data_IF_082639994246
#
_entry.id   IF_082639994246
#
_cell.length_a   1.000
_cell.length_b   1.000
_cell.length_c   1.000
_cell.angle_alpha   90.00
_cell.angle_beta   90.00
_cell.angle_gamma   90.00
#
_symmetry.space_group_name_H-M   'P 1'
#
loop_
_entity.id
_entity.type
_entity.pdbx_description
1 polymer ?
#
# COMPACT_ATOMS: atom_id res chain seq x y z
N UNK A 1 62.24 7.37 -3.76
CA UNK A 1 61.74 8.19 -2.49
C UNK A 1 61.95 6.65 -1.49
N UNK A 2 62.01 7.31 0.09
CA UNK A 2 61.48 6.10 0.94
C UNK A 2 60.27 5.70 0.77
N UNK A 3 60.07 4.42 0.97
CA UNK A 3 58.43 3.65 1.11
C UNK A 3 57.68 4.62 2.11
N UNK A 4 56.47 5.74 2.25
CA UNK A 4 56.18 5.40 3.65
C UNK A 4 56.01 4.86 4.48
N UNK A 5 56.20 4.88 6.23
CA UNK A 5 56.35 3.48 6.87
C UNK A 5 54.99 3.54 6.85
N UNK A 6 54.44 2.45 6.89
CA UNK A 6 52.71 2.23 6.94
C UNK A 6 52.50 1.63 8.35
N UNK A 7 52.72 2.21 9.13
CA UNK A 7 52.11 1.81 10.37
C UNK A 7 50.90 1.64 10.83
N UNK A 8 50.33 0.11 11.09
CA UNK A 8 48.96 0.11 11.67
C UNK A 8 48.56 0.42 13.17
N UNK A 9 47.49 1.17 13.02
CA UNK A 9 47.45 1.25 14.32
C UNK A 9 46.94 -0.03 14.98
N UNK A 10 47.53 -0.41 16.49
CA UNK A 10 47.26 -1.34 17.11
C UNK A 10 45.84 -2.21 17.60
N UNK A 11 44.85 -1.37 17.59
CA UNK A 11 43.35 -1.43 17.75
C UNK A 11 42.69 -0.90 16.23
N UNK A 12 41.59 -2.05 15.85
CA UNK A 12 40.72 -1.64 15.02
C UNK A 12 39.68 -0.70 15.30
N UNK A 13 39.70 0.64 14.64
CA UNK A 13 38.54 1.46 15.04
C UNK A 13 37.36 1.71 13.70
N UNK A 14 36.50 0.76 13.85
CA UNK A 14 35.37 0.66 13.15
C UNK A 14 34.71 2.17 11.98
N UNK A 15 34.44 2.91 13.16
CA UNK A 15 33.90 4.91 12.65
C UNK A 15 35.28 5.20 11.82
N UNK A 16 36.19 4.92 12.06
CA UNK A 16 36.86 5.91 11.19
C UNK A 16 37.45 5.36 9.93
N UNK A 17 37.06 3.74 9.94
CA UNK A 17 37.95 2.98 8.47
C UNK A 17 36.31 3.26 7.35
N UNK A 18 34.88 2.72 8.00
CA UNK A 18 34.05 2.14 7.15
C UNK A 18 33.06 3.28 6.53
N UNK A 19 33.15 4.56 7.26
CA UNK A 19 32.10 5.30 6.57
C UNK A 19 33.01 6.12 5.33
N UNK A 20 34.16 6.28 5.81
CA UNK A 20 35.55 7.02 4.65
C UNK A 20 35.58 6.06 3.57
N UNK A 21 35.31 5.14 3.32
CA UNK A 21 36.16 3.80 2.63
C UNK A 21 34.73 3.29 1.84
N UNK A 22 33.61 3.82 2.73
CA UNK A 22 31.53 3.05 1.94
C UNK A 22 31.49 4.69 0.89
N UNK A 23 31.99 5.86 1.53
CA UNK A 23 31.84 7.11 0.90
C UNK A 23 32.26 6.76 -0.65
N UNK A 24 34.01 6.19 -0.94
CA UNK A 24 35.01 6.24 -1.61
C UNK A 24 34.26 5.27 -2.44
N UNK A 25 33.32 4.27 -1.85
CA UNK A 25 32.90 2.88 -3.14
C UNK A 25 31.95 3.37 -3.66
N UNK A 26 31.04 4.50 -3.05
CA UNK A 26 29.88 5.27 -3.52
C UNK A 26 30.28 6.19 -4.94
N UNK A 27 31.58 7.08 -4.19
CA UNK A 27 32.03 8.01 -4.99
C UNK A 27 32.18 7.22 -6.50
N UNK A 28 33.59 6.28 -6.34
CA UNK A 28 33.89 5.55 -7.60
C UNK A 28 33.15 4.82 -8.16
N UNK A 29 31.79 4.54 -8.26
CA UNK A 29 30.92 3.87 -9.05
C UNK A 29 30.44 2.18 -8.70
N UNK A 30 32.01 1.82 -7.92
CA UNK A 30 31.80 0.30 -7.83
C UNK A 30 30.83 -0.77 -7.64
N UNK A 31 29.40 -0.09 -7.28
CA UNK A 31 28.57 -1.12 -7.10
C UNK A 31 27.70 -1.33 -8.32
N UNK A 32 27.95 -0.48 -9.22
CA UNK A 32 27.04 -0.76 -10.59
C UNK A 32 27.69 -1.86 -11.02
N UNK A 33 26.75 -3.14 -11.89
CA UNK A 33 27.28 -3.89 -12.60
C UNK A 33 27.88 -3.86 -14.03
N UNK A 34 29.14 -4.16 -13.91
CA UNK A 34 30.08 -4.36 -14.98
C UNK A 34 28.91 -4.36 -16.57
N UNK A 35 30.23 -4.03 -17.51
CA UNK A 35 28.92 -4.09 -18.78
C UNK A 35 29.63 -5.30 -19.72
N UNK A 36 30.87 -6.34 -19.13
CA UNK A 36 30.94 -7.20 -19.91
C UNK A 36 30.62 -8.16 -18.42
N UNK A 37 30.90 -9.41 -18.66
CA UNK A 37 30.42 -11.06 -18.03
C UNK A 37 28.86 -11.07 -18.08
N UNK A 38 28.38 -12.43 -17.39
CA UNK A 38 27.49 -13.07 -17.29
C UNK A 38 26.38 -12.23 -16.01
N UNK A 39 25.07 -12.16 -16.42
CA UNK A 39 24.95 -11.73 -15.46
C UNK A 39 24.22 -12.57 -14.02
N UNK A 40 24.44 -11.49 -12.63
CA UNK A 40 23.52 -11.70 -11.46
C UNK A 40 23.09 -10.59 -11.02
N UNK A 41 21.41 -10.99 -10.75
CA UNK A 41 20.62 -10.05 -10.57
C UNK A 41 19.85 -10.87 -9.49
N UNK A 42 19.86 -9.76 -8.16
CA UNK A 42 19.22 -9.56 -6.97
C UNK A 42 18.28 -8.77 -6.92
N UNK A 43 16.91 -8.79 -6.87
CA UNK A 43 15.67 -7.33 -6.47
C UNK A 43 15.77 -6.90 -5.25
N UNK A 44 16.27 -6.30 -4.17
CA UNK A 44 16.17 -6.05 -2.85
C UNK A 44 14.67 -6.19 -2.30
N UNK A 45 14.37 -7.22 -1.85
CA UNK A 45 12.76 -7.01 -0.68
C UNK A 45 12.98 -5.26 -0.53
N UNK A 46 11.93 -4.71 -1.00
CA UNK A 46 11.86 -3.09 -0.59
C UNK A 46 11.47 -2.61 0.82
N UNK A 47 12.04 -2.45 1.90
CA UNK A 47 11.74 -2.03 2.95
C UNK A 47 10.60 -0.93 2.60
N UNK A 48 9.56 -1.44 3.82
CA UNK A 48 7.97 -0.50 3.87
C UNK A 48 8.56 0.66 4.65
N UNK A 49 8.06 1.87 3.56
CA UNK A 49 8.71 3.27 4.32
C UNK A 49 8.22 3.70 6.05
N UNK A 50 7.74 2.76 6.85
CA UNK A 50 6.97 3.15 7.92
C UNK A 50 7.73 2.85 9.14
N UNK A 51 8.87 2.72 9.23
CA UNK A 51 10.11 2.41 10.67
C UNK A 51 11.54 2.75 9.78
N UNK A 52 12.45 2.70 10.99
CA UNK A 52 14.17 2.54 10.99
C UNK A 52 14.10 1.13 11.01
N UNK A 53 15.01 0.71 10.19
CA UNK A 53 15.77 -1.01 10.25
C UNK A 53 15.54 -1.20 11.49
N UNK A 54 15.61 -2.74 11.45
CA UNK A 54 15.54 -3.99 12.54
C UNK A 54 16.43 -4.51 12.38
N UNK A 55 17.11 -5.65 12.81
CA UNK A 55 17.92 -6.34 12.52
C UNK A 55 17.84 -7.55 11.95
N UNK A 56 16.36 -7.66 11.58
CA UNK A 56 15.79 -8.66 10.37
C UNK A 56 15.96 -8.19 9.11
N UNK A 57 16.14 -6.68 9.03
CA UNK A 57 16.52 -6.33 7.30
C UNK A 57 18.27 -6.30 7.58
N UNK A 58 18.74 -6.34 8.63
CA UNK A 58 20.40 -6.48 8.50
C UNK A 58 20.60 -7.77 8.13
N UNK A 59 19.79 -8.70 8.54
CA UNK A 59 20.17 -10.13 8.31
C UNK A 59 19.99 -10.26 6.86
N UNK A 60 18.84 -9.83 6.12
CA UNK A 60 18.31 -9.91 4.78
C UNK A 60 19.33 -9.05 3.74
N UNK A 61 19.72 -7.89 4.32
CA UNK A 61 20.40 -7.39 3.11
C UNK A 61 21.99 -7.75 3.16
N UNK A 62 22.37 -8.47 4.54
CA UNK A 62 23.80 -8.73 4.56
C UNK A 62 23.71 -10.10 3.69
N UNK A 63 22.97 -10.89 3.76
CA UNK A 63 23.13 -12.35 2.52
C UNK A 63 22.90 -11.80 1.51
N UNK A 64 21.84 -11.08 0.70
CA UNK A 64 22.21 -10.48 -0.13
C UNK A 64 23.66 -10.08 -0.55
N UNK A 65 24.25 -8.88 0.10
CA UNK A 65 25.57 -8.27 0.22
C UNK A 65 26.52 -8.91 -0.22
N UNK A 66 26.60 -10.16 0.78
CA UNK A 66 27.30 -11.10 0.40
C UNK A 66 27.84 -11.90 -0.90
N UNK A 67 26.70 -12.39 -1.37
CA UNK A 67 25.95 -12.97 -2.44
C UNK A 67 26.46 -12.06 -3.96
N UNK A 68 26.36 -10.71 -3.99
CA UNK A 68 26.89 -9.84 -4.83
C UNK A 68 27.75 -9.21 -4.84
N UNK A 69 28.83 -9.30 -3.60
CA UNK A 69 30.16 -9.00 -3.48
C UNK A 69 30.38 -10.39 -4.10
N UNK A 70 30.39 -11.18 -3.71
CA UNK A 70 30.99 -12.75 -4.36
C UNK A 70 30.96 -12.88 -5.69
N UNK A 71 29.79 -12.79 -6.28
CA UNK A 71 29.53 -12.97 -7.81
C UNK A 71 30.12 -12.01 -8.27
N UNK A 72 30.24 -10.72 -7.89
CA UNK A 72 30.84 -9.20 -8.35
C UNK A 72 32.42 -9.08 -8.68
N UNK A 73 33.58 -10.46 -7.48
CA UNK A 73 34.48 -10.42 -7.48
C UNK A 73 34.53 -11.57 -8.38
N UNK A 74 33.64 -12.60 -8.46
CA UNK A 74 33.99 -13.90 -9.70
C UNK A 74 33.82 -12.88 -11.25
N UNK A 75 33.86 -11.86 -11.25
CA UNK A 75 33.74 -11.27 -12.97
C UNK A 75 32.35 -10.69 -13.28
N UNK A 76 31.61 -11.40 -12.93
CA UNK A 76 29.68 -11.17 -13.35
C UNK A 76 29.56 -9.98 -13.04
N UNK A 77 28.67 -9.94 -14.16
CA UNK A 77 27.78 -8.23 -14.09
C UNK A 77 26.72 -8.38 -12.97
N UNK A 78 27.13 -8.36 -11.62
CA UNK A 78 26.64 -8.49 -10.74
C UNK A 78 25.86 -7.26 -10.25
N UNK A 79 24.33 -7.15 -10.24
CA UNK A 79 23.50 -6.09 -10.22
C UNK A 79 22.59 -6.59 -8.61
N UNK A 80 22.70 -6.08 -7.98
CA UNK A 80 21.26 -5.37 -6.91
C UNK A 80 20.65 -4.66 -6.99
N UNK A 81 19.79 -4.33 -7.32
CA UNK A 81 18.42 -3.19 -7.45
C UNK A 81 17.86 -3.18 -6.11
N UNK A 82 18.23 -1.85 -5.55
CA UNK A 82 17.76 -1.37 -4.75
C UNK A 82 16.47 -1.04 -4.71
N UNK A 83 15.23 -0.52 -3.51
CA UNK A 83 14.16 0.02 -3.79
C UNK A 83 13.16 0.37 -2.21
N UNK A 84 12.05 1.08 -2.51
CA UNK A 84 11.24 1.07 -1.18
C UNK A 84 9.76 1.00 -1.67
N UNK A 85 9.22 0.61 -0.50
CA UNK A 85 7.83 -0.07 -0.19
C UNK A 85 7.00 1.03 -0.15
N UNK A 86 5.99 2.15 -0.26
CA UNK A 86 5.25 2.95 -0.05
C UNK A 86 4.31 2.31 0.93
N UNK A 87 3.62 1.19 0.94
CA UNK A 87 3.06 -0.06 2.18
C UNK A 87 1.91 0.38 2.10
N UNK A 88 0.94 1.21 1.60
CA UNK A 88 -0.14 1.14 1.78
C UNK A 88 -0.94 1.58 2.80
N UNK A 89 -1.49 0.66 3.38
CA UNK A 89 -2.30 0.54 4.57
C UNK A 89 -1.40 0.52 5.72
N UNK A 90 0.18 0.14 6.11
CA UNK A 90 0.46 0.56 6.57
C UNK A 90 0.98 2.01 7.08
N UNK A 91 1.39 2.89 6.50
CA UNK A 91 1.99 4.04 6.08
C UNK A 91 0.76 5.13 6.28
N UNK A 92 -0.63 4.83 5.86
CA UNK A 92 -2.04 5.16 6.36
C UNK A 92 -1.51 5.00 7.47
N UNK A 93 -1.73 4.03 8.51
CA UNK A 93 -1.80 3.68 9.75
C UNK A 93 -1.35 4.66 10.66
N UNK A 94 -0.13 4.55 10.33
CA UNK A 94 1.55 5.26 10.62
C UNK A 94 0.25 7.47 10.55
N UNK A 95 0.67 7.67 9.64
CA UNK A 95 -0.05 8.81 9.61
C UNK A 95 -1.05 9.32 10.74
N UNK A 96 -2.52 8.33 10.11
CA UNK A 96 -3.66 8.31 11.14
C UNK A 96 -3.69 8.17 12.65
N UNK A 97 -2.24 7.63 13.15
CA UNK A 97 -1.86 7.66 14.49
C UNK A 97 -1.15 9.09 15.08
N UNK A 98 -0.23 9.91 13.74
CA UNK A 98 0.50 11.06 14.03
C UNK A 98 -1.03 12.13 14.09
N UNK A 99 -1.81 12.05 13.02
CA UNK A 99 -2.94 13.02 12.87
C UNK A 99 -3.85 12.74 14.53
N UNK A 100 -4.03 11.75 14.94
CA UNK A 100 -4.75 11.52 16.14
C UNK A 100 -3.96 12.07 17.34
N UNK A 101 -2.91 12.29 17.00
CA UNK A 101 -1.77 12.57 18.69
C UNK A 101 -2.34 14.29 18.16
N UNK A 102 -2.70 14.72 17.26
CA UNK A 102 -2.58 16.08 17.13
C UNK A 102 -4.07 16.58 17.35
N UNK A 103 -5.12 15.50 18.16
CA UNK A 103 -6.12 15.93 18.23
C UNK A 103 -7.27 15.83 17.35
N UNK A 104 -6.89 15.32 15.65
CA UNK A 104 -7.95 15.62 14.69
C UNK A 104 -7.84 14.13 13.77
N UNK A 105 -8.86 13.90 13.34
CA UNK A 105 -9.07 12.76 12.23
C UNK A 105 -8.64 12.63 11.28
N UNK A 106 -8.10 11.74 10.21
CA UNK A 106 -8.30 11.98 8.76
C UNK A 106 -9.08 12.47 8.18
N UNK A 107 -10.22 12.10 8.48
CA UNK A 107 -11.89 12.82 7.72
C UNK A 107 -12.32 14.28 7.85
N UNK A 108 -11.36 14.73 9.03
CA UNK A 108 -11.78 16.31 9.21
C UNK A 108 -10.53 17.29 8.55
N UNK A 109 -9.60 16.06 8.32
CA UNK A 109 -8.82 16.72 7.28
C UNK A 109 -9.44 17.05 5.80
N UNK A 110 -9.54 15.97 5.26
CA UNK A 110 -10.43 15.15 3.41
C UNK A 110 -9.17 14.92 3.25
N UNK A 111 -9.40 14.17 1.67
CA UNK A 111 -7.95 13.35 1.26
C UNK A 111 -7.05 14.16 0.50
N UNK A 112 -7.14 15.14 0.03
CA UNK A 112 -5.98 15.99 -0.33
C UNK A 112 -4.61 15.86 0.70
N UNK A 113 -5.13 17.03 1.71
CA UNK A 113 -4.50 17.20 3.11
C UNK A 113 -3.66 16.02 4.19
N UNK A 114 -4.75 14.97 3.64
CA UNK A 114 -3.93 13.59 4.26
C UNK A 114 -2.87 12.89 3.61
N UNK A 115 -3.11 13.34 2.23
CA UNK A 115 -2.31 12.47 1.15
C UNK A 115 -1.04 13.30 1.29
N UNK A 116 -1.14 14.77 1.22
CA UNK A 116 -0.05 15.87 1.31
C UNK A 116 0.81 15.19 2.80
N UNK A 117 0.31 14.86 3.76
CA UNK A 117 0.76 15.04 5.12
C UNK A 117 1.37 13.50 5.07
N UNK A 118 0.87 12.23 4.07
CA UNK A 118 1.64 10.73 4.01
C UNK A 118 2.77 11.28 3.23
N UNK A 119 2.82 11.65 2.12
CA UNK A 119 3.96 12.65 1.16
C UNK A 119 4.79 12.84 2.05
N UNK A 120 4.59 14.12 2.83
CA UNK A 120 5.88 14.50 3.98
C UNK A 120 6.35 13.32 4.64
N UNK A 121 5.32 12.44 5.58
CA UNK A 121 5.99 11.60 6.04
C UNK A 121 6.74 10.74 5.35
N UNK A 122 6.48 10.15 3.69
CA UNK A 122 7.23 9.45 2.74
C UNK A 122 8.77 9.93 2.21
N UNK A 123 8.43 11.55 2.24
CA UNK A 123 9.57 12.25 2.45
C UNK A 123 11.08 12.00 2.99
N UNK A 124 10.35 12.21 4.57
CA UNK A 124 11.20 12.49 5.78
C UNK A 124 12.06 11.27 5.98
N UNK A 125 11.09 9.76 5.99
CA UNK A 125 11.51 8.61 6.51
C UNK A 125 12.41 7.82 5.20
N UNK A 126 11.81 8.18 4.09
CA UNK A 126 12.44 7.18 2.67
C UNK A 126 14.23 7.42 2.61
N UNK A 127 14.37 8.51 3.05
CA UNK A 127 15.82 8.91 3.09
C UNK A 127 16.84 8.32 4.13
N UNK A 128 15.95 7.92 5.34
CA UNK A 128 16.93 7.86 6.64
C UNK A 128 16.90 6.31 6.04
N UNK A 129 16.25 5.69 5.88
CA UNK A 129 16.30 4.16 5.42
C UNK A 129 17.40 3.63 4.17
N UNK A 130 17.50 4.50 3.13
CA UNK A 130 18.73 4.41 2.08
C UNK A 130 20.08 4.38 2.97
N UNK A 131 20.07 5.92 3.74
CA UNK A 131 20.64 5.86 4.99
C UNK A 131 21.79 5.22 5.88
N UNK A 132 20.67 4.03 6.49
CA UNK A 132 20.59 2.86 7.46
C UNK A 132 21.37 1.79 6.41
N UNK A 133 20.89 1.18 5.25
CA UNK A 133 20.99 0.89 4.28
C UNK A 133 22.74 0.46 3.81
N UNK A 134 23.51 2.13 3.74
CA UNK A 134 24.38 2.51 3.50
C UNK A 134 25.40 2.46 4.45
N UNK A 135 24.67 2.50 5.86
CA UNK A 135 25.80 2.42 6.93
C UNK A 135 26.22 0.82 7.47
N UNK A 136 24.84 0.29 7.27
CA UNK A 136 25.14 -1.40 7.05
C UNK A 136 26.25 -2.14 5.84
N UNK A 137 26.61 -1.11 5.09
CA UNK A 137 27.42 -1.28 4.19
C UNK A 137 27.00 -2.11 2.50
N UNK A 138 25.73 -2.15 2.64
CA UNK A 138 25.39 -2.10 1.36
C UNK A 138 25.97 -2.05 -0.08
N UNK A 139 26.15 -3.03 -0.84
CA UNK A 139 26.74 -2.19 -2.22
C UNK A 139 26.19 -2.30 -3.47
N UNK A 140 24.62 -2.01 -3.20
CA UNK A 140 23.74 -2.16 -4.22
C UNK A 140 24.11 -0.98 -5.06
N UNK A 141 23.14 -0.74 -6.30
CA UNK A 141 23.38 0.13 -7.39
C UNK A 141 22.26 1.34 -6.84
N UNK A 142 22.76 1.83 -6.39
CA UNK A 142 22.08 3.06 -5.82
C UNK A 142 21.82 4.11 -6.82
N UNK A 143 22.40 4.14 -7.97
CA UNK A 143 21.91 5.28 -9.29
C UNK A 143 20.48 4.59 -9.87
N UNK A 144 19.92 3.38 -9.06
CA UNK A 144 18.61 2.66 -9.54
C UNK A 144 17.89 2.80 -8.75
N UNK A 145 18.10 3.70 -7.63
CA UNK A 145 17.09 4.15 -6.65
C UNK A 145 16.76 5.62 -6.32
N UNK A 146 17.35 6.39 -7.51
CA UNK A 146 16.97 7.85 -7.60
C UNK A 146 15.91 8.30 -8.54
N UNK A 147 14.51 8.56 -7.74
CA UNK A 147 13.46 9.47 -8.56
C UNK A 147 13.68 10.89 -7.73
N UNK A 148 14.27 11.51 -8.57
CA UNK A 148 14.22 13.31 -8.31
C UNK A 148 12.77 13.99 -8.31
N UNK A 149 12.75 14.53 -7.34
CA UNK A 149 11.17 15.19 -6.55
C UNK A 149 11.52 16.86 -7.56
N UNK A 150 11.21 17.19 -8.79
CA UNK A 150 11.59 18.75 -9.56
C UNK A 150 10.03 19.47 -9.15
N UNK A 151 10.65 20.39 -9.13
CA UNK A 151 9.69 21.82 -8.33
C UNK A 151 10.06 22.94 -9.64
N UNK A 152 8.59 22.94 -10.52
CA UNK A 152 8.67 23.55 -11.88
C UNK A 152 7.73 24.27 -11.26
N UNK A 153 8.53 25.58 -12.22
CA UNK A 153 7.49 26.70 -11.68
C UNK A 153 6.74 27.42 -13.27
N UNK A 154 5.31 27.29 -13.06
CA UNK A 154 4.82 27.97 -13.85
C UNK A 154 4.25 28.83 -14.31
N UNK A 155 4.60 29.81 -15.04
CA UNK A 155 3.83 31.44 -15.30
C UNK A 155 2.48 31.33 -15.18
N UNK A 156 2.16 32.42 -14.76
CA UNK A 156 0.25 32.24 -14.73
C UNK A 156 -0.03 33.78 -14.92
N UNK A 157 -0.88 34.05 -15.38
CA UNK A 157 -2.10 35.00 -16.33
C UNK A 157 -2.90 35.28 -14.93
N UNK A 158 -2.66 36.55 -14.77
CA UNK A 158 -4.09 37.20 -13.58
C UNK A 158 -3.94 36.59 -12.19
N UNK A 159 -3.33 35.64 -11.96
CA UNK A 159 -2.96 35.20 -10.66
C UNK A 159 -2.31 36.18 -9.44
N UNK A 160 -2.16 35.11 -8.38
CA UNK A 160 -1.60 36.43 -6.98
C UNK A 160 -0.16 36.38 -7.18
N UNK A 161 0.56 35.70 -7.50
CA UNK A 161 1.46 35.95 -8.26
C UNK A 161 2.33 35.60 -9.52
N UNK A 162 3.67 35.99 -9.78
CA UNK A 162 3.75 35.54 -11.70
C UNK A 162 4.04 34.23 -12.28
N UNK A 163 4.07 33.04 -10.67
CA UNK A 163 4.75 31.73 -11.35
C UNK A 163 3.77 30.65 -10.11
N UNK A 164 3.02 29.85 -10.30
CA UNK A 164 2.72 28.25 -9.17
C UNK A 164 4.02 27.61 -9.65
N UNK A 165 4.09 26.74 -8.66
CA UNK A 165 4.64 25.84 -8.47
C UNK A 165 4.66 24.12 -8.36
N UNK A 166 4.48 23.33 -9.16
CA UNK A 166 4.19 22.10 -9.15
C UNK A 166 5.62 20.95 -8.54
N UNK A 167 4.99 20.23 -8.07
CA UNK A 167 5.80 19.16 -7.72
C UNK A 167 5.88 17.93 -8.78
N UNK A 168 6.73 17.18 -9.59
CA UNK A 168 6.63 16.06 -10.36
C UNK A 168 7.90 15.09 -10.06
N UNK A 169 7.71 14.15 -9.88
CA UNK A 169 8.71 12.91 -9.99
C UNK A 169 9.32 12.71 -11.91
N UNK A 170 8.23 13.15 -12.23
CA UNK A 170 9.15 12.94 -13.71
C UNK A 170 8.29 14.71 -14.39
N UNK A 171 9.99 15.29 -15.08
CA UNK A 171 9.71 16.40 -15.36
C UNK A 171 9.21 16.71 -17.13
N UNK A 172 9.22 15.33 -17.92
CA UNK A 172 8.95 14.87 -19.08
C UNK A 172 7.54 14.99 -19.28
N UNK A 173 6.55 14.76 -18.30
CA UNK A 173 5.45 14.40 -18.42
C UNK A 173 4.95 16.35 -18.82
N UNK A 174 5.79 17.02 -18.02
CA UNK A 174 5.66 18.26 -18.11
C UNK A 174 4.45 18.90 -19.30
N UNK A 175 5.22 18.14 -21.05
CA UNK A 175 4.83 18.47 -22.08
C UNK A 175 2.91 18.16 -22.66
N UNK A 176 2.66 17.46 -21.67
CA UNK A 176 1.46 16.77 -21.77
C UNK A 176 0.10 17.05 -20.31
N UNK A 177 0.75 18.05 -19.25
CA UNK A 177 -0.32 18.34 -18.75
C UNK A 177 -1.43 19.37 -19.48
N UNK A 178 -2.49 19.00 -18.91
CA UNK A 178 -3.70 19.96 -19.86
C UNK A 178 -4.05 20.61 -18.79
N UNK A 179 -4.02 20.98 -17.03
CA UNK A 179 -4.28 21.50 -16.53
C UNK A 179 -3.40 21.49 -15.00
N UNK A 180 -3.74 22.21 -14.25
CA UNK A 180 -3.36 22.60 -12.63
C UNK A 180 -3.86 21.98 -11.68
N UNK A 181 -3.99 21.31 -10.95
CA UNK A 181 -5.21 20.86 -9.79
C UNK A 181 -4.23 21.56 -8.06
N UNK A 182 -5.06 22.68 -7.43
CA UNK A 182 -5.09 22.96 -6.39
C UNK A 182 -5.99 22.69 -5.58
N UNK A 183 -6.16 22.05 -4.34
CA UNK A 183 -7.09 22.06 -3.27
C UNK A 183 -7.99 23.47 -2.70
N UNK A 184 -9.32 22.94 -2.83
CA UNK A 184 -10.10 23.74 -2.75
C UNK A 184 -10.46 24.94 -1.26
N UNK A 185 -10.00 23.52 -0.80
CA UNK A 185 -9.59 23.83 1.41
C UNK A 185 -8.07 24.38 1.19
N UNK A 186 -7.35 24.65 0.45
CA UNK A 186 -5.93 25.55 0.28
C UNK A 186 -6.28 26.70 0.22
N UNK A 187 -5.84 27.58 1.37
CA UNK A 187 -6.45 29.16 1.50
C UNK A 187 -5.36 30.09 0.91
N UNK A 188 -3.91 29.44 0.64
CA UNK A 188 -2.37 29.95 0.43
C UNK A 188 -2.61 30.30 -1.14
N UNK A 189 -3.38 29.46 -1.75
CA UNK A 189 -3.08 29.13 -3.45
C UNK A 189 -4.78 29.57 -3.98
N UNK A 190 -5.77 30.24 -3.41
CA UNK A 190 -7.33 29.73 -3.92
C UNK A 190 -7.38 30.88 -5.07
N UNK A 191 -6.57 31.88 -4.90
CA UNK A 191 -6.54 33.04 -6.11
C UNK A 191 -5.86 32.82 -7.29
N UNK A 192 -5.28 31.42 -7.58
CA UNK A 192 -4.82 31.02 -8.77
C UNK A 192 -6.44 29.75 -9.85
N UNK A 193 -7.08 29.19 -8.46
CA UNK A 193 -8.64 28.27 -9.27
C UNK A 193 -9.21 29.37 -9.75
N UNK A 194 -9.21 28.71 -11.33
CA UNK A 194 -10.17 29.12 -12.55
C UNK A 194 -9.12 30.29 -13.06
N UNK A 195 -7.99 30.21 -12.80
CA UNK A 195 -6.82 31.69 -13.73
C UNK A 195 -5.91 30.46 -15.03
N UNK A 196 -4.99 30.91 -16.00
CA UNK A 196 -4.24 30.14 -16.42
C UNK A 196 -3.20 30.34 -16.43
N UNK A 197 -2.70 28.68 -15.76
CA UNK A 197 -1.30 28.60 -16.01
C UNK A 197 -0.31 28.52 -17.91
N UNK A 198 0.59 29.37 -18.01
CA UNK A 198 1.49 28.69 -18.56
C UNK A 198 2.46 27.33 -18.93
N UNK A 199 2.31 26.26 -19.62
CA UNK A 199 3.44 25.21 -19.72
C UNK A 199 4.67 25.59 -19.86
N UNK A 200 5.95 25.96 -18.70
CA UNK A 200 6.95 25.47 -19.45
C UNK A 200 7.28 24.86 -20.66
N UNK A 201 8.36 25.58 -20.73
CA UNK A 201 8.82 24.96 -22.45
C UNK A 201 8.11 25.81 -23.61
N UNK A 202 6.48 25.03 -23.49
CA UNK A 202 5.79 24.98 -24.87
C UNK A 202 4.57 26.85 -24.69
N UNK A 203 4.40 27.03 -23.39
CA UNK A 203 4.29 28.23 -23.21
C UNK A 203 2.85 27.75 -23.85
N UNK A 204 2.09 27.11 -23.35
CA UNK A 204 0.49 26.22 -23.68
C UNK A 204 -0.53 26.59 -22.36
N UNK A 205 -1.14 27.36 -23.10
CA UNK A 205 -2.27 27.86 -21.67
C UNK A 205 -3.23 26.64 -21.14
N UNK A 206 -3.22 26.49 -19.85
CA UNK A 206 -3.92 25.69 -19.14
C UNK A 206 -4.94 26.09 -18.10
N UNK A 207 -5.90 25.46 -17.62
CA UNK A 207 -6.68 25.98 -16.18
C UNK A 207 -6.68 25.26 -15.06
N UNK A 208 -7.00 26.06 -14.52
CA UNK A 208 -6.47 25.79 -12.25
C UNK A 208 -7.70 24.80 -11.77
N UNK A 209 -7.74 23.94 -11.18
CA UNK A 209 -9.35 23.04 -10.56
C UNK A 209 -8.71 22.41 -9.17
N UNK A 210 -9.28 21.95 -8.87
CA UNK A 210 -9.70 21.09 -7.38
C UNK A 210 -10.50 19.59 -7.47
N UNK A 211 -10.27 18.88 -5.84
CA UNK A 211 -10.92 17.33 -5.57
C UNK A 211 -10.82 16.74 -4.33
N UNK A 212 -10.90 15.91 -3.84
CA UNK A 212 -11.43 15.40 -2.24
C UNK A 212 -11.96 14.22 -1.60
N UNK A 213 -12.52 12.72 -2.32
CA UNK A 213 -12.82 11.88 -1.43
C UNK A 213 -12.47 10.13 -1.29
N UNK A 214 -12.86 9.71 -0.16
CA UNK A 214 -12.62 8.09 0.33
C UNK A 214 -13.78 7.56 1.43
N UNK A 215 -12.92 6.05 2.16
CA UNK A 215 -12.57 5.43 2.60
C UNK A 215 -13.07 3.94 3.26
N UNK A 216 -13.31 3.10 4.35
CA UNK A 216 -12.09 2.31 4.78
C UNK A 216 -12.00 0.98 5.15
N UNK A 217 -10.93 0.24 5.99
CA UNK A 217 -10.49 -0.48 6.76
C UNK A 217 -10.81 -2.06 6.77
N UNK A 218 -10.58 -3.05 7.48
CA UNK A 218 -11.12 -4.56 7.83
C UNK A 218 -10.51 -5.84 8.21
N UNK A 219 -10.88 -7.33 8.06
CA UNK A 219 -10.05 -8.10 9.17
C UNK A 219 -10.66 -9.71 8.84
N UNK A 220 -11.79 -10.10 10.48
CA UNK A 220 -12.03 -11.56 11.33
C UNK A 220 -12.72 -12.59 11.20
N UNK A 221 -12.98 -13.62 11.95
CA UNK A 221 -14.02 -14.87 11.66
C UNK A 221 -13.80 -16.11 12.81
N UNK A 222 -14.87 -16.09 13.66
CA UNK A 222 -15.39 -17.90 14.46
C UNK A 222 -17.02 -17.59 14.05
N UNK A 223 -17.67 -18.48 13.50
CA UNK A 223 -18.48 -18.68 12.31
C UNK A 223 -19.89 -18.60 12.82
N UNK A 224 -20.89 -17.88 12.11
CA UNK A 224 -22.15 -18.05 12.46
C UNK A 224 -22.75 -17.91 10.96
N UNK A 225 -23.57 -18.77 10.37
CA UNK A 225 -23.54 -18.79 8.88
C UNK A 225 -24.53 -17.84 8.65
N UNK A 226 -23.72 -16.60 8.43
CA UNK A 226 -24.09 -15.32 7.55
C UNK A 226 -23.00 -15.07 6.27
N UNK A 227 -23.82 -15.59 5.10
CA UNK A 227 -23.23 -15.53 4.00
C UNK A 227 -22.85 -13.38 3.68
N UNK A 228 -23.83 -12.84 4.47
CA UNK A 228 -23.23 -11.22 4.63
C UNK A 228 -21.88 -11.15 5.48
N UNK A 229 -21.67 -11.91 6.25
CA UNK A 229 -20.60 -11.34 7.02
C UNK A 229 -19.87 -12.71 7.30
N UNK A 230 -19.43 -13.50 7.01
CA UNK A 230 -18.31 -14.00 6.88
C UNK A 230 -17.79 -14.47 5.30
N UNK A 231 -16.62 -14.90 5.14
CA UNK A 231 -15.99 -15.69 4.03
C UNK A 231 -16.34 -16.98 3.66
N UNK A 232 -16.05 -17.98 4.94
CA UNK A 232 -16.39 -19.55 4.94
C UNK A 232 -18.18 -19.39 4.57
N UNK A 233 -18.77 -18.74 5.60
CA UNK A 233 -19.99 -18.74 5.41
C UNK A 233 -20.95 -18.32 4.34
N UNK A 234 -19.90 -16.96 3.52
CA UNK A 234 -20.48 -16.50 1.63
C UNK A 234 -20.07 -17.94 1.09
N UNK A 235 -19.28 -18.82 0.73
CA UNK A 235 -19.04 -20.39 0.50
C UNK A 235 -20.35 -21.36 0.67
N UNK A 236 -20.50 -21.42 1.79
CA UNK A 236 -21.55 -22.10 2.29
C UNK A 236 -22.90 -21.53 1.34
N UNK A 237 -23.20 -20.35 1.61
CA UNK A 237 -23.89 -19.29 1.22
C UNK A 237 -24.75 -19.68 -0.23
N UNK A 238 -23.37 -19.80 -1.12
CA UNK A 238 -23.55 -19.82 -2.42
C UNK A 238 -23.90 -20.93 -2.75
N UNK A 239 -23.18 -22.09 -1.86
CA UNK A 239 -23.06 -23.72 -2.59
C UNK A 239 -25.16 -24.01 -1.78
N UNK A 240 -25.82 -23.21 -0.96
CA UNK A 240 -26.80 -23.84 -0.91
C UNK A 240 -27.88 -22.48 -0.97
N UNK A 241 -27.44 -21.75 -1.89
CA UNK A 241 -28.33 -20.47 -1.80
C UNK A 241 -28.86 -19.42 -1.43
N UNK A 242 -28.73 -19.85 -0.23
CA UNK A 242 -28.94 -18.75 0.80
C UNK A 242 -28.96 -17.26 0.84
N UNK A 243 -30.08 -16.95 1.45
CA UNK A 243 -30.04 -14.86 1.37
C UNK A 243 -29.01 -14.40 2.01
N UNK A 244 -28.40 -13.09 1.55
CA UNK A 244 -27.44 -12.32 2.35
C UNK A 244 -27.62 -11.48 2.85
N UNK A 245 -28.48 -11.28 4.09
CA UNK A 245 -29.04 -9.66 4.38
C UNK A 245 -27.87 -9.33 5.14
N UNK A 246 -27.40 -7.94 4.76
CA UNK A 246 -26.47 -6.76 5.67
C UNK A 246 -27.41 -6.49 6.75
N UNK A 247 -26.64 -6.85 7.64
CA UNK A 247 -27.67 -6.18 8.91
C UNK A 247 -26.50 -5.52 9.99
N UNK A 248 -25.65 -4.82 9.12
CA UNK A 248 -24.69 -3.92 9.82
C UNK A 248 -24.27 -2.96 8.96
N UNK A 249 -24.73 -1.77 9.16
CA UNK A 249 -23.34 -0.61 8.78
C UNK A 249 -22.47 -0.77 8.57
N UNK A 250 -21.42 0.55 7.31
CA UNK A 250 -19.84 -0.04 7.47
C UNK A 250 -19.43 1.03 8.52
N UNK A 251 -19.43 1.82 9.73
CA UNK A 251 -19.08 2.06 10.38
C UNK A 251 -19.47 0.82 11.91
N UNK A 252 -19.88 -0.01 11.55
CA UNK A 252 -20.06 -1.35 12.37
C UNK A 252 -21.71 -0.92 13.75
N UNK A 253 -22.48 -0.26 13.23
CA UNK A 253 -23.56 -0.07 14.42
C UNK A 253 -25.09 -1.24 13.42
N UNK A 254 -25.72 -1.82 14.26
CA UNK A 254 -26.79 -2.65 13.28
C UNK A 254 -27.45 -1.75 13.01
N UNK A 255 -28.13 -2.35 11.89
CA UNK A 255 -29.32 -1.29 10.59
C UNK A 255 -29.87 -2.82 9.95
N UNK A 256 -31.55 -1.77 9.48
CA UNK A 256 -32.13 -2.95 8.80
C UNK A 256 -31.52 -3.39 7.80
N UNK A 257 -31.94 -4.64 7.07
CA UNK A 257 -31.20 -4.76 5.44
C UNK A 257 -31.97 -4.05 4.62
N UNK A 258 -31.00 -2.82 3.95
CA UNK A 258 -31.53 -1.93 3.06
C UNK A 258 -31.02 -2.33 1.86
N UNK A 259 -32.02 -3.26 0.94
CA UNK A 259 -31.51 -4.16 -0.44
C UNK A 259 -31.52 -5.30 -1.15
N UNK A 260 -32.07 -5.51 -1.91
CA UNK A 260 -32.55 -6.96 -2.03
C UNK A 260 -31.24 -7.75 -2.39
N UNK A 261 -30.23 -8.44 -1.52
CA UNK A 261 -29.67 -9.33 -1.19
C UNK A 261 -29.47 -11.27 -1.78
N UNK A 262 -30.16 -10.99 -3.22
CA UNK A 262 -29.99 -12.13 -3.47
C UNK A 262 -31.56 -12.27 -4.69
N UNK A 263 -32.04 -11.08 -4.63
CA UNK A 263 -33.75 -10.80 -5.24
C UNK A 263 -34.75 -10.75 -4.15
N UNK A 264 -34.81 -12.02 -2.56
CA UNK A 264 -35.90 -12.07 -2.18
C UNK A 264 -35.63 -10.92 -1.11
N UNK A 265 -37.42 -10.63 -1.04
CA UNK A 265 -37.08 -9.83 0.15
C UNK A 265 -36.99 -10.29 1.65
N UNK A 266 -36.18 -9.91 2.19
CA UNK A 266 -36.04 -9.94 3.65
C UNK A 266 -37.00 -9.51 4.86
N UNK A 267 -38.05 -9.75 5.20
CA UNK A 267 -38.56 -9.34 6.46
C UNK A 267 -37.59 -8.73 7.47
N UNK A 268 -38.10 -7.60 8.69
CA UNK A 268 -37.28 -6.56 9.45
C UNK A 268 -36.54 -7.85 10.57
N UNK A 269 -35.49 -7.55 10.95
CA UNK A 269 -34.16 -8.61 11.12
C UNK A 269 -33.77 -7.68 12.20
N UNK A 270 -33.57 -6.71 12.68
CA UNK A 270 -33.31 -5.89 13.21
C UNK A 270 -33.67 -5.05 14.47
N UNK A 271 -34.25 -5.58 15.96
CA UNK A 271 -34.91 -5.02 16.63
C UNK A 271 -34.73 -3.37 17.06
N UNK A 272 -36.00 -3.32 16.68
CA UNK A 272 -35.57 -1.21 17.02
C UNK A 272 -34.98 -0.66 17.86
N UNK A 273 -34.70 -1.25 19.24
CA UNK A 273 -33.80 -0.80 20.34
C UNK A 273 -32.26 -1.15 20.30
N UNK A 274 -31.90 -2.29 18.66
CA UNK A 274 -30.72 -2.39 18.02
C UNK A 274 -30.44 -1.23 17.37
N UNK A 275 -31.32 -0.56 16.87
CA UNK A 275 -30.98 0.00 15.44
C UNK A 275 -29.88 1.02 15.98
N UNK A 276 -28.99 1.21 14.91
CA UNK A 276 -28.04 2.51 15.29
C UNK A 276 -26.94 2.37 16.47
N UNK A 277 -27.06 0.97 17.29
CA UNK A 277 -26.46 0.91 18.16
C UNK A 277 -25.07 0.33 17.55
N UNK A 278 -23.70 0.17 18.19
CA UNK A 278 -22.35 -0.46 17.87
C UNK A 278 -22.51 -1.38 18.00
N UNK A 279 -22.10 -2.68 17.31
CA UNK A 279 -22.03 -3.95 17.56
C UNK A 279 -21.55 -4.61 18.97
N UNK A 280 -21.03 -3.72 19.75
CA UNK A 280 -20.41 -4.13 20.95
C UNK A 280 -21.13 -4.31 21.93
N UNK A 281 -21.76 -2.95 21.59
CA UNK A 281 -22.71 -2.70 22.90
C UNK A 281 -23.98 -3.38 22.40
N UNK A 282 -24.84 -3.98 21.55
CA UNK A 282 -25.09 -4.69 20.48
C UNK A 282 -25.32 -5.98 21.06
N UNK A 283 -24.14 -6.39 21.09
CA UNK A 283 -23.44 -7.87 21.76
C UNK A 283 -23.95 -8.07 23.12
N UNK A 284 -23.97 -6.76 24.24
CA UNK A 284 -24.48 -7.05 25.52
C UNK A 284 -25.25 -7.03 25.56
N UNK A 285 -26.15 -6.14 24.69
CA UNK A 285 -27.92 -6.01 24.50
C UNK A 285 -28.28 -7.89 23.99
N UNK A 286 -27.89 -7.81 22.97
CA UNK A 286 -28.22 -9.04 22.65
C UNK A 286 -28.67 -10.37 23.83
N UNK A 287 -27.07 -10.27 24.71
CA UNK A 287 -26.96 -11.29 25.46
C UNK A 287 -27.94 -10.79 27.00
N UNK A 288 -28.20 -10.04 26.65
CA UNK A 288 -29.47 -9.48 28.27
C UNK A 288 -30.65 -9.87 27.36
N UNK A 289 -31.26 -9.47 26.79
CA UNK A 289 -32.53 -9.73 25.97
C UNK A 289 -32.80 -11.68 25.25
N UNK A 290 -31.52 -12.26 25.43
CA UNK A 290 -31.54 -13.80 24.90
C UNK A 290 -31.76 -14.53 26.66
N UNK A 291 -30.62 -13.64 27.52
CA UNK A 291 -30.78 -14.05 29.16
C UNK A 291 -32.61 -13.65 29.58
N UNK A 292 -32.96 -12.61 29.31
CA UNK A 292 -34.25 -12.46 29.77
C UNK A 292 -35.45 -13.30 29.34
N UNK A 293 -35.23 -13.49 27.86
CA UNK A 293 -36.11 -14.24 27.65
C UNK A 293 -36.09 -15.98 27.64
N UNK A 294 -34.84 -16.08 28.19
CA UNK A 294 -34.78 -17.67 28.87
C UNK A 294 -34.09 -18.46 27.08
N UNK A 295 -33.63 -18.02 26.46
CA UNK A 295 -33.43 -18.38 25.26
C UNK A 295 -31.80 -18.67 25.39
N UNK A 296 -30.91 -18.24 26.67
CA UNK A 296 -29.52 -18.27 26.70
C UNK A 296 -28.84 -19.64 27.72
N UNK A 297 -29.17 -20.31 27.10
CA UNK A 297 -28.80 -21.75 27.63
C UNK A 297 -27.50 -21.75 28.30
N UNK A 298 -26.20 -21.17 28.12
CA UNK A 298 -25.21 -21.04 28.86
C UNK A 298 -23.92 -19.82 28.00
N UNK A 299 -23.24 -19.48 29.29
CA UNK A 299 -22.31 -18.66 28.87
C UNK A 299 -20.99 -19.27 29.05
N UNK A 300 -19.98 -19.56 28.49
CA UNK A 300 -18.50 -20.27 28.37
C UNK A 300 -17.24 -19.71 27.91
N UNK A 301 -16.65 -19.02 28.82
CA UNK A 301 -15.49 -18.55 28.56
C UNK A 301 -14.31 -19.34 27.42
N UNK A 302 -14.31 -18.81 25.98
CA UNK A 302 -13.95 -19.16 24.75
C UNK A 302 -12.66 -18.44 24.18
N UNK A 303 -11.70 -18.89 24.23
CA UNK A 303 -10.41 -17.88 23.28
C UNK A 303 -10.44 -18.49 21.97
N UNK A 304 -10.60 -17.47 21.25
CA UNK A 304 -10.46 -17.91 19.41
C UNK A 304 -9.57 -16.92 19.26
N UNK A 305 -9.33 -17.67 17.69
CA UNK A 305 -8.52 -16.79 16.80
C UNK A 305 -8.85 -15.50 15.85
N UNK A 306 -9.18 -14.25 16.82
CA UNK A 306 -10.31 -13.25 16.12
C UNK A 306 -8.72 -12.76 15.11
N UNK A 307 -9.00 -12.44 13.67
CA UNK A 307 -7.68 -12.36 13.19
C UNK A 307 -7.96 -10.89 12.94
N UNK A 308 -7.42 -9.68 14.06
CA UNK A 308 -7.24 -8.83 13.84
C UNK A 308 -6.52 -7.70 12.86
N UNK A 309 -7.00 -6.52 12.63
CA UNK A 309 -6.17 -6.18 11.42
C UNK A 309 -4.53 -5.73 11.82
N UNK A 310 -3.84 -6.10 10.90
CA UNK A 310 -2.38 -7.08 10.91
C UNK A 310 -1.11 -5.20 11.43
N UNK A 311 -2.35 -4.17 10.91
CA UNK A 311 -1.80 -3.10 11.23
C UNK A 311 -2.47 -1.84 12.73
N UNK A 312 -3.23 -1.68 12.50
CA UNK A 312 -4.42 -1.15 13.11
C UNK A 312 -4.45 -2.00 14.74
N UNK A 313 -4.43 -3.58 14.56
CA UNK A 313 -4.79 -4.01 15.87
C UNK A 313 -6.26 -4.41 16.30
N UNK A 314 -7.28 -3.82 15.26
CA UNK A 314 -8.36 -3.59 15.49
C UNK A 314 -9.50 -4.82 15.12
N UNK A 315 -10.46 -5.34 15.91
CA UNK A 315 -11.25 -6.19 15.99
C UNK A 315 -11.81 -5.85 14.58
N UNK A 316 -12.87 -6.92 13.81
CA UNK A 316 -13.50 -6.59 12.80
C UNK A 316 -14.40 -7.61 12.40
N UNK A 317 -15.67 -7.08 11.80
CA UNK A 317 -16.84 -7.98 11.36
C UNK A 317 -16.75 -7.78 9.32
N UNK A 318 -16.32 -9.02 9.13
CA UNK A 318 -16.64 -9.65 7.26
C UNK A 318 -17.74 -8.68 6.91
N UNK A 319 -18.08 -8.30 6.05
CA UNK A 319 -19.17 -7.59 5.24
C UNK A 319 -19.07 -7.33 3.53
N UNK A 320 -20.53 -8.17 3.38
CA UNK A 320 -20.26 -7.94 2.04
C UNK A 320 -20.22 -6.69 0.77
N UNK A 321 -19.52 -6.84 -0.03
CA UNK A 321 -19.08 -5.24 -0.96
C UNK A 321 -18.57 -6.05 -2.25
N UNK A 322 -18.95 -5.07 -3.12
CA UNK A 322 -18.70 -5.27 -4.35
C UNK A 322 -17.00 -4.62 -4.32
N UNK A 323 -16.31 -5.81 -4.28
CA UNK A 323 -14.63 -5.65 -4.92
C UNK A 323 -14.09 -6.44 -6.02
N UNK A 324 -12.89 -6.16 -6.46
CA UNK A 324 -12.45 -6.31 -7.37
C UNK A 324 -11.39 -7.47 -7.04
N UNK A 325 -11.32 -8.47 -7.81
CA UNK A 325 -11.19 -9.55 -7.89
C UNK A 325 -10.08 -10.00 -8.90
N UNK A 326 -9.04 -10.75 -8.84
CA UNK A 326 -7.92 -11.43 -9.87
C UNK A 326 -8.40 -12.69 -10.03
N UNK A 327 -8.58 -13.76 -10.68
CA UNK A 327 -8.97 -15.02 -10.91
C UNK A 327 -7.63 -15.45 -10.86
N UNK A 328 -7.05 -16.23 -9.74
CA UNK A 328 -5.86 -16.40 -9.34
C UNK A 328 -5.75 -17.75 -10.01
N UNK A 329 -6.06 -18.49 -9.60
CA UNK A 329 -5.86 -20.42 -10.31
C UNK A 329 -5.35 -20.09 -12.26
N UNK A 330 -5.76 -19.37 -13.29
CA UNK A 330 -4.67 -19.56 -14.56
C UNK A 330 -3.14 -19.13 -14.38
N UNK A 331 -3.14 -17.80 -13.52
CA UNK A 331 -2.14 -17.46 -12.91
C UNK A 331 -1.29 -18.06 -12.17
N UNK A 332 -1.94 -19.12 -11.36
CA UNK A 332 -0.54 -19.89 -10.58
C UNK A 332 -0.54 -20.99 -11.39
N UNK A 333 -0.97 -21.49 -12.40
CA UNK A 333 -1.14 -22.95 -13.10
C UNK A 333 0.33 -23.33 -13.86
N UNK A 334 0.68 -21.90 -14.45
CA UNK A 334 1.65 -21.24 -15.15
C UNK A 334 3.54 -21.50 -14.08
N UNK A 335 3.06 -21.26 -13.04
CA UNK A 335 4.52 -20.50 -11.82
C UNK A 335 4.69 -21.96 -11.32
N UNK A 336 3.43 -22.95 -11.01
CA UNK A 336 3.40 -24.30 -10.43
C UNK A 336 4.31 -24.94 -11.42
N UNK A 337 3.86 -25.20 -12.78
CA UNK A 337 4.73 -25.78 -13.76
C UNK A 337 5.68 -24.73 -13.70
N UNK A 338 6.42 -24.03 -13.96
CA UNK A 338 7.71 -23.40 -13.66
C UNK A 338 8.38 -23.72 -12.29
N UNK A 339 8.10 -24.16 -10.94
CA UNK A 339 8.23 -24.97 -10.16
C UNK A 339 8.79 -26.18 -10.56
N UNK A 340 7.92 -27.06 -10.82
CA UNK A 340 7.71 -28.43 -10.97
C UNK A 340 9.44 -28.94 -12.25
N UNK A 341 8.94 -28.12 -13.29
CA UNK A 341 10.23 -28.14 -14.37
C UNK A 341 11.49 -27.77 -14.13
N UNK A 342 11.58 -27.58 -12.60
CA UNK A 342 12.95 -26.92 -12.35
C UNK A 342 12.86 -25.10 -12.33
N UNK A 343 12.55 -24.41 -13.22
CA UNK A 343 12.90 -23.48 -13.89
C UNK A 343 13.37 -22.39 -12.60
N UNK A 344 12.94 -22.55 -11.27
CA UNK A 344 13.67 -22.03 -10.40
C UNK A 344 13.47 -22.88 -9.51
N UNK A 345 14.15 -22.79 -8.02
CA UNK A 345 14.90 -23.27 -6.96
C UNK A 345 14.29 -22.34 -6.11
N UNK A 346 13.24 -23.60 -5.08
CA UNK A 346 13.06 -22.46 -3.63
C UNK A 346 14.40 -23.28 -3.02
N UNK A 347 14.41 -22.29 -1.80
CA UNK A 347 15.65 -22.19 -0.77
C UNK A 347 15.43 -21.92 0.42
N UNK A 348 15.59 -22.54 2.01
CA UNK A 348 15.84 -24.18 2.03
C UNK A 348 14.46 -25.04 1.34
N UNK A 349 14.97 -26.39 1.26
CA UNK A 349 13.92 -27.24 0.69
C UNK A 349 12.82 -27.43 1.54
N UNK A 350 12.77 -27.50 2.74
CA UNK A 350 11.65 -27.46 3.73
C UNK A 350 10.66 -26.54 3.36
N UNK A 351 10.63 -25.48 2.73
CA UNK A 351 9.71 -24.61 1.63
C UNK A 351 8.78 -25.58 0.54
N UNK A 352 9.02 -26.46 -0.04
CA UNK A 352 8.78 -26.90 -1.14
C UNK A 352 7.36 -27.01 -1.41
N UNK A 353 6.94 -28.06 -0.04
CA UNK A 353 5.82 -28.57 0.32
C UNK A 353 4.75 -27.07 0.50
N UNK A 354 5.18 -26.31 1.52
CA UNK A 354 4.12 -24.88 1.63
C UNK A 354 4.04 -24.13 0.33
N UNK A 355 5.25 -24.21 -0.69
CA UNK A 355 4.77 -23.25 -1.71
C UNK A 355 3.75 -23.92 -2.47
N UNK A 356 3.80 -25.09 -2.79
CA UNK A 356 3.33 -26.38 -3.55
C UNK A 356 1.28 -25.71 -3.30
N UNK A 357 1.54 -26.55 -2.22
CA UNK A 357 0.05 -26.14 -0.83
C UNK A 357 -0.32 -25.01 -1.26
N UNK A 358 0.21 -24.20 -1.31
CA UNK A 358 -0.33 -22.46 -1.33
C UNK A 358 -0.85 -21.91 -2.55
N UNK A 359 0.35 -22.64 -3.72
CA UNK A 359 -0.36 -22.61 -4.76
C UNK A 359 -1.75 -23.28 -5.47
N UNK A 360 -2.02 -24.50 -5.32
CA UNK A 360 -2.93 -25.40 -5.47
C UNK A 360 -4.26 -24.61 -5.01
N UNK A 361 -4.15 -23.81 -3.80
CA UNK A 361 -5.09 -24.15 -2.86
C UNK A 361 -5.63 -22.50 -2.58
N UNK A 362 -4.45 -21.72 -3.94
CA UNK A 362 -4.92 -20.05 -3.87
C UNK A 362 -6.35 -19.68 -4.27
N UNK A 363 -7.20 -18.77 -3.61
CA UNK A 363 -8.50 -18.02 -3.87
C UNK A 363 -8.24 -17.11 -5.21
N UNK A 364 -8.88 -16.63 -5.35
CA UNK A 364 -9.09 -15.66 -6.18
C UNK A 364 -8.59 -13.97 -4.98
N UNK A 365 -7.77 -13.31 -5.52
CA UNK A 365 -7.10 -12.30 -4.85
C UNK A 365 -8.33 -10.71 -5.17
N UNK A 366 -8.42 -10.55 -3.93
CA UNK A 366 -9.37 -9.61 -3.71
C UNK A 366 -8.17 -8.37 -4.14
N UNK A 367 -7.71 -7.37 -4.85
CA UNK A 367 -7.08 -6.24 -4.94
C UNK A 367 -7.61 -4.75 -4.53
N UNK A 368 -8.76 -4.59 -4.47
CA UNK A 368 -9.86 -3.12 -4.20
C UNK A 368 -9.13 -3.21 -3.04
N UNK A 369 -8.99 -1.89 -2.48
CA UNK A 369 -8.38 -1.55 -0.70
C UNK A 369 -9.44 -0.43 -0.93
N UNK A 370 -10.07 0.43 0.04
CA UNK A 370 -10.59 1.48 0.63
C UNK A 370 -9.82 2.03 1.43
N UNK A 371 -8.94 2.69 0.69
CA UNK A 371 -7.69 3.24 1.28
C UNK A 371 -7.48 4.69 0.60
N UNK A 372 -6.56 5.55 1.22
CA UNK A 372 -6.37 6.79 0.76
C UNK A 372 -4.75 7.13 -0.10
N UNK A 373 -4.21 6.15 0.69
CA UNK A 373 -2.96 5.68 -0.11
C UNK A 373 -2.40 4.13 -0.47
N UNK A 374 -2.35 4.66 -1.45
CA UNK A 374 -2.21 3.28 -2.65
C UNK A 374 -2.14 4.15 -4.06
N UNK A 375 -2.25 3.27 -4.83
CA UNK A 375 -2.48 3.20 -7.02
C UNK A 375 -3.77 2.96 -6.63
N UNK A 376 -4.49 4.06 -7.32
CA UNK A 376 -6.58 3.99 -7.80
C UNK A 376 -6.13 2.72 -9.12
N UNK A 377 -7.32 2.28 -8.66
CA UNK A 377 -7.36 0.90 -9.95
C UNK A 377 -7.85 1.90 -10.62
N UNK A 378 -7.55 1.65 -12.16
CA UNK A 378 -7.46 2.25 -13.70
C UNK A 378 -9.05 1.80 -14.39
N UNK A 379 -10.13 1.66 -13.13
CA UNK A 379 -11.51 1.25 -13.94
C UNK A 379 -12.37 2.46 -13.39
N UNK A 380 -12.85 2.87 -14.75
CA UNK A 380 -14.26 3.99 -14.98
C UNK A 380 -15.59 3.87 -15.36
N UNK A 381 -16.64 4.41 -14.58
CA UNK A 381 -17.74 3.78 -14.87
C UNK A 381 -18.58 5.35 -15.44
N UNK A 382 -19.65 4.49 -16.51
CA UNK A 382 -20.06 6.03 -16.89
C UNK A 382 -21.36 6.63 -16.27
N UNK A 383 -21.37 7.43 -15.64
CA UNK A 383 -22.35 8.44 -14.99
C UNK A 383 -23.80 8.45 -15.58
N UNK A 384 -23.79 8.09 -17.26
CA UNK A 384 -24.98 7.92 -18.00
C UNK A 384 -25.69 6.30 -18.16
N UNK A 385 -24.73 5.69 -18.96
CA UNK A 385 -24.89 4.44 -18.90
C UNK A 385 -24.90 3.00 -17.58
N UNK A 386 -24.18 3.82 -17.03
CA UNK A 386 -23.88 2.38 -15.94
C UNK A 386 -22.75 1.28 -16.42
N UNK A 387 -22.12 1.48 -17.43
CA UNK A 387 -21.20 1.11 -18.22
C UNK A 387 -19.84 0.97 -17.13
N UNK A 388 -19.33 -0.24 -16.77
CA UNK A 388 -17.63 -0.56 -16.29
C UNK A 388 -16.98 -0.52 -17.08
N UNK A 389 -15.68 -0.28 -17.25
CA UNK A 389 -14.50 -0.90 -18.04
C UNK A 389 -13.33 -0.07 -17.39
N UNK A 390 -12.06 -0.54 -17.68
CA UNK A 390 -10.74 -0.52 -17.44
C UNK A 390 -9.65 -0.04 -18.21
N UNK A 391 -8.74 1.17 -18.36
CA UNK A 391 -8.44 1.37 -19.52
C UNK A 391 -7.05 2.08 -18.39
N UNK A 392 -5.78 2.20 -19.23
CA UNK A 392 -4.56 3.17 -18.86
C UNK A 392 -4.68 4.24 -18.91
N UNK A 393 -5.62 4.87 -19.72
CA UNK A 393 -5.09 6.44 -19.35
C UNK A 393 -6.90 6.55 -19.30
N UNK A 394 -6.74 8.22 -18.56
CA UNK A 394 -8.39 8.79 -18.31
C UNK A 394 -9.17 9.09 -19.63
N UNK A 395 -10.66 7.92 -19.82
CA UNK A 395 -10.62 8.11 -20.97
C UNK A 395 -11.99 9.23 -20.87
N UNK A 396 -11.69 10.28 -22.69
CA UNK A 396 -12.61 11.14 -22.75
C UNK A 396 -13.88 10.77 -23.21
N UNK A 397 -14.50 10.13 -23.18
CA UNK A 397 -15.88 9.47 -23.42
C UNK A 397 -16.08 8.16 -22.96
N UNK A 398 -17.63 7.08 -22.49
CA UNK A 398 -17.98 6.25 -22.20
C UNK A 398 -17.33 5.50 -24.14
N UNK A 399 -16.85 3.90 -23.83
CA UNK A 399 -16.76 3.10 -25.32
C UNK A 399 -18.49 2.88 -25.22
N UNK A 400 -19.32 3.12 -24.76
CA UNK A 400 -20.53 2.69 -25.47
C UNK A 400 -21.45 4.23 -25.94
#
# INVERSE_FOLDING_TARGET
MPQPTFELAPQYRPREVEAPLYARWVESGLFAPRADGEPYVIVMPPPNITAVLHTGQGLNNVIQDVLIRFERMRGRAALWLPGTDHAGIATQNVVERLVAKEGTTRFDLGREKFIERVWTFVRENGTTILEQLKVIGSSCDWSRTTGSLYYIRYPVEGGPAPFLTVATTRPETLLGDTAVAVSPKDKRHRGFVGKTARLPLTNLAIPIVADDAVDPKFGTGFVKVTPAHDPNDFEIGLRHGLAMPLVMTEDGRMGEPVGQSDGRTVGPRVPQELQGVDRFEARKKIVAMLKAQGLLEKVEPHQHAVRHCYRCGTVVEPRLSDQWFVKMKPLAEPVLAAYRDGRFTIVPERWHATFEHWMENIRDWNISRQLWWGHRIPVFTCTKCQHTWADRKDPKACPK
#
